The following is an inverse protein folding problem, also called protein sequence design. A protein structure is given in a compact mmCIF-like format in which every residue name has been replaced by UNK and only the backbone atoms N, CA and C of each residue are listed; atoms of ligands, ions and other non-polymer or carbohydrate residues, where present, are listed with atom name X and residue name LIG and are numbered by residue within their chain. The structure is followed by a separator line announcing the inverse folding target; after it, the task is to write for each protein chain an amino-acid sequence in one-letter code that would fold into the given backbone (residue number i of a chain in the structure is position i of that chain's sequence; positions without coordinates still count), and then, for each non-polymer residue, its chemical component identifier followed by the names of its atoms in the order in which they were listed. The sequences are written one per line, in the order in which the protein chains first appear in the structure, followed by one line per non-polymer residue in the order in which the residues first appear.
data_IF_079463752573
#
_entry.id   IF_079463752573
#
_cell.length_a   1.000
_cell.length_b   1.000
_cell.length_c   1.000
_cell.angle_alpha   90.00
_cell.angle_beta   90.00
_cell.angle_gamma   90.00
#
_symmetry.space_group_name_H-M   'P 1'
#
loop_
_entity.id
_entity.type
_entity.pdbx_description
1 polymer ?
#
# COMPACT_ATOMS: atom_id res chain seq x y z
N UNK A 1 -1.64 -7.71 28.72
CA UNK A 1 -2.29 -7.90 26.79
C UNK A 1 -1.25 -7.08 26.15
N UNK A 2 -0.33 -7.35 25.39
CA UNK A 2 0.33 -6.26 24.61
C UNK A 2 -0.28 -5.38 23.52
N UNK A 3 -0.41 -4.19 23.63
CA UNK A 3 -1.07 -3.37 22.84
C UNK A 3 0.31 -3.46 21.41
N UNK A 4 -0.71 -4.13 20.63
CA UNK A 4 -0.06 -3.93 19.23
C UNK A 4 0.09 -2.67 18.57
N UNK A 5 -0.97 -2.29 18.41
CA UNK A 5 -0.76 -0.81 17.69
C UNK A 5 -2.13 0.30 18.45
N UNK A 6 -1.93 1.50 18.12
CA UNK A 6 -2.88 2.32 18.60
C UNK A 6 -2.92 4.02 17.40
N UNK A 7 -3.86 4.69 17.63
CA UNK A 7 -3.96 5.73 16.61
C UNK A 7 -5.20 5.99 16.26
N UNK A 8 -5.91 7.03 16.09
CA UNK A 8 -7.03 8.05 15.51
C UNK A 8 -7.87 7.08 14.17
N UNK A 9 -8.52 6.93 14.05
CA UNK A 9 -9.27 6.36 12.80
C UNK A 9 -10.54 6.77 13.12
N UNK A 10 -11.30 7.35 11.81
CA UNK A 10 -12.70 7.95 11.94
C UNK A 10 -13.78 6.28 11.16
N UNK A 11 -14.63 6.12 12.06
CA UNK A 11 -15.57 5.30 12.56
C UNK A 11 -16.72 5.50 11.83
N UNK A 12 -17.32 4.44 10.78
CA UNK A 12 -18.83 5.68 10.59
C UNK A 12 -19.83 5.09 11.50
N UNK A 13 -20.60 6.20 11.58
CA UNK A 13 -21.65 6.15 12.45
C UNK A 13 -23.02 5.39 11.68
N UNK A 14 -23.10 4.31 11.54
CA UNK A 14 -24.17 3.22 11.44
C UNK A 14 -25.64 3.56 11.70
N UNK A 15 -26.69 4.63 11.36
CA UNK A 15 -27.48 5.19 11.95
C UNK A 15 -28.28 3.81 11.48
N UNK A 16 -28.89 2.97 11.96
CA UNK A 16 -29.99 2.37 12.09
C UNK A 16 -31.29 2.64 12.56
N UNK A 17 -31.44 3.69 10.94
CA UNK A 17 -32.64 4.70 11.11
C UNK A 17 -33.29 5.03 9.57
N UNK A 18 -34.26 4.48 8.87
CA UNK A 18 -35.23 5.25 7.76
C UNK A 18 -34.01 6.39 7.05
N UNK A 19 -34.32 5.52 5.37
CA UNK A 19 -34.65 5.90 4.43
C UNK A 19 -34.35 7.95 3.62
N UNK A 20 -33.52 7.96 4.38
CA UNK A 20 -33.26 9.46 3.86
C UNK A 20 -31.45 9.67 4.15
N UNK A 21 -30.91 9.91 2.99
CA UNK A 21 -29.34 10.08 2.30
C UNK A 21 -28.72 11.22 3.85
N UNK A 22 -29.08 11.04 4.54
CA UNK A 22 -28.19 12.28 5.70
C UNK A 22 -26.74 11.44 5.21
N UNK A 23 -25.68 12.57 4.59
CA UNK A 23 -24.49 11.71 4.70
C UNK A 23 -23.71 10.94 5.38
N UNK A 24 -22.82 9.96 4.88
CA UNK A 24 -22.52 9.09 6.34
C UNK A 24 -21.32 10.17 6.77
N UNK A 25 -21.78 9.68 8.03
CA UNK A 25 -20.97 11.20 9.31
C UNK A 25 -19.84 9.56 10.22
N UNK A 26 -18.49 10.22 9.83
CA UNK A 26 -17.50 9.49 10.15
C UNK A 26 -17.35 10.24 11.47
N UNK A 27 -17.31 9.57 12.66
CA UNK A 27 -16.99 10.29 14.19
C UNK A 27 -15.53 9.27 14.21
N UNK A 28 -14.46 10.77 14.51
CA UNK A 28 -12.83 10.03 14.83
C UNK A 28 -12.97 9.96 16.44
N UNK A 29 -12.43 8.64 16.18
CA UNK A 29 -12.02 7.70 17.88
C UNK A 29 -10.44 7.11 17.90
N UNK A 30 -10.44 6.69 19.26
CA UNK A 30 -9.13 6.63 19.53
C UNK A 30 -9.09 4.74 19.76
N UNK A 31 -8.54 4.35 18.33
CA UNK A 31 -8.33 2.58 18.66
C UNK A 31 -7.31 2.20 18.81
N UNK A 32 -7.42 1.10 19.91
CA UNK A 32 -6.37 0.22 20.37
C UNK A 32 -6.60 -1.23 20.06
N UNK A 33 -5.28 -1.98 19.46
CA UNK A 33 -5.24 -3.07 18.74
C UNK A 33 -4.62 -3.78 19.74
N UNK A 34 -5.28 -4.88 20.20
CA UNK A 34 -4.60 -5.93 20.81
C UNK A 34 -4.54 -6.82 20.20
N UNK A 35 -3.92 -8.38 20.81
CA UNK A 35 -3.73 -9.38 20.28
C UNK A 35 -5.31 -10.38 20.25
N UNK A 36 -5.74 -10.06 19.25
CA UNK A 36 -7.40 -10.62 18.12
C UNK A 36 -8.20 -9.86 19.16
N UNK A 37 -7.93 -8.74 19.56
CA UNK A 37 -9.20 -7.92 19.93
C UNK A 37 -8.96 -6.15 19.46
N UNK A 38 -9.90 -5.67 19.13
CA UNK A 38 -9.92 -3.97 18.43
C UNK A 38 -10.88 -3.04 18.95
N UNK A 39 -10.04 -2.44 19.93
CA UNK A 39 -11.11 -1.62 20.62
C UNK A 39 -11.10 -0.02 20.49
N UNK A 40 -12.11 0.71 21.04
CA UNK A 40 -12.15 2.05 20.61
C UNK A 40 -12.81 3.11 21.62
N UNK A 41 -12.35 4.12 21.57
CA UNK A 41 -12.39 5.04 22.39
C UNK A 41 -12.47 6.15 21.96
N UNK A 42 -13.83 7.15 23.12
CA UNK A 42 -14.04 8.08 22.29
C UNK A 42 -12.69 9.58 22.30
N UNK A 43 -11.76 9.21 23.52
CA UNK A 43 -11.20 10.30 23.92
C UNK A 43 -9.72 9.47 24.15
N UNK A 44 -8.40 9.71 23.83
CA UNK A 44 -7.47 8.96 24.24
C UNK A 44 -7.74 8.76 25.96
N UNK A 45 -8.11 9.62 26.77
CA UNK A 45 -8.10 9.79 28.43
C UNK A 45 -9.35 8.97 28.40
N UNK A 46 -9.88 8.18 27.92
CA UNK A 46 -10.92 7.30 28.54
C UNK A 46 -10.65 6.31 28.82
N UNK A 47 -10.89 5.91 30.17
CA UNK A 47 -10.43 4.54 30.79
C UNK A 47 -11.43 3.25 30.36
N UNK A 48 -12.79 3.73 29.74
CA UNK A 48 -13.30 2.51 29.64
C UNK A 48 -13.91 2.47 27.92
N UNK A 49 -13.47 1.14 26.84
CA UNK A 49 -13.57 1.24 25.89
C UNK A 49 -15.18 1.58 25.26
N UNK A 50 -15.40 2.60 24.81
CA UNK A 50 -16.88 2.68 23.57
C UNK A 50 -17.09 1.62 23.11
N UNK A 51 -16.64 0.62 22.99
CA UNK A 51 -16.62 -0.67 22.33
C UNK A 51 -15.31 -1.39 21.98
N UNK A 52 -15.63 -2.72 21.77
CA UNK A 52 -14.81 -3.32 21.54
C UNK A 52 -15.25 -5.05 19.89
N UNK A 53 -13.94 -5.24 19.26
CA UNK A 53 -14.45 -5.94 18.32
C UNK A 53 -13.29 -7.20 18.64
N UNK A 54 -13.88 -8.36 18.74
CA UNK A 54 -13.20 -9.45 18.24
C UNK A 54 -12.46 -9.79 16.89
N UNK A 55 -11.51 -9.93 16.82
CA UNK A 55 -11.06 -10.22 15.14
C UNK A 55 -10.84 -11.23 14.53
N UNK A 56 -10.65 -11.48 15.64
CA UNK A 56 -10.04 -13.64 15.06
C UNK A 56 -11.31 -14.11 14.64
N UNK A 57 -10.57 -14.58 13.28
CA UNK A 57 -11.37 -15.01 12.14
C UNK A 57 -12.30 -14.33 11.16
N UNK A 58 -12.06 -12.32 11.40
CA UNK A 58 -12.13 -11.71 10.87
C UNK A 58 -11.60 -11.51 9.26
N UNK A 59 -12.40 -11.06 8.36
CA UNK A 59 -12.05 -10.66 7.05
C UNK A 59 -12.25 -9.13 6.34
N UNK A 60 -10.93 -8.42 6.47
CA UNK A 60 -10.58 -6.71 6.05
C UNK A 60 -10.99 -6.56 4.63
N UNK A 61 -11.90 -5.98 4.11
CA UNK A 61 -12.18 -5.22 2.75
C UNK A 61 -11.59 -3.95 2.76
N UNK A 62 -11.21 -3.59 1.89
CA UNK A 62 -10.69 -2.72 1.34
C UNK A 62 -11.16 -1.34 0.43
N UNK A 63 -11.55 -0.43 0.31
CA UNK A 63 -11.91 0.40 -0.73
C UNK A 63 -11.06 2.10 -0.42
N UNK A 64 -10.07 2.10 -1.50
CA UNK A 64 -9.30 3.10 -0.98
C UNK A 64 -8.35 3.47 -0.22
N UNK A 65 -8.96 4.66 0.82
CA UNK A 65 -9.00 5.14 2.35
C UNK A 65 -9.72 4.81 3.09
N UNK A 66 -10.77 3.83 3.21
CA UNK A 66 -11.93 3.38 3.52
C UNK A 66 -11.68 1.94 3.72
N UNK A 67 -11.38 1.09 5.18
CA UNK A 67 -11.32 -0.10 5.38
C UNK A 67 -12.65 -0.81 6.29
N UNK A 68 -13.46 -1.74 5.74
CA UNK A 68 -14.25 -2.44 6.31
C UNK A 68 -13.93 -3.53 6.95
N UNK A 69 -14.19 -4.04 8.25
CA UNK A 69 -13.61 -4.69 9.01
C UNK A 69 -14.94 -5.45 8.94
N UNK A 70 -15.18 -6.91 8.79
CA UNK A 70 -16.43 -7.89 8.85
C UNK A 70 -15.80 -8.70 9.61
N UNK A 71 -16.65 -9.15 10.57
CA UNK A 71 -16.64 -9.76 11.72
C UNK A 71 -17.70 -10.99 11.66
N UNK A 72 -18.24 -12.03 12.32
CA UNK A 72 -19.40 -13.02 12.49
C UNK A 72 -20.51 -11.92 13.63
N UNK A 73 -19.66 -10.91 13.95
CA UNK A 73 -20.59 -10.07 15.17
C UNK A 73 -21.07 -8.83 14.57
N UNK A 74 -20.12 -8.52 14.03
CA UNK A 74 -20.82 -7.44 13.30
C UNK A 74 -19.56 -6.62 12.33
N UNK A 75 -20.10 -5.51 10.63
CA UNK A 75 -19.09 -5.12 10.24
C UNK A 75 -19.13 -3.63 10.25
N UNK A 76 -17.89 -3.39 11.14
CA UNK A 76 -17.63 -2.14 11.20
C UNK A 76 -16.45 -1.01 10.08
N UNK A 77 -17.15 -0.03 9.46
CA UNK A 77 -16.11 0.95 8.02
C UNK A 77 -15.46 1.74 8.99
N UNK A 78 -14.25 1.98 9.05
CA UNK A 78 -13.05 2.49 9.11
C UNK A 78 -12.59 3.54 8.19
N UNK A 79 -11.98 4.89 8.35
CA UNK A 79 -11.23 5.18 7.36
C UNK A 79 -10.00 6.02 8.05
N UNK A 80 -9.00 6.12 7.58
CA UNK A 80 -7.97 6.63 7.91
C UNK A 80 -7.60 7.68 6.84
N UNK A 81 -6.67 8.85 7.71
CA UNK A 81 -6.27 10.38 6.86
C UNK A 81 -5.53 10.03 5.77
N UNK A 82 -5.19 8.70 5.22
CA UNK A 82 -3.95 8.54 4.48
C UNK A 82 -3.90 7.00 4.29
N UNK A 83 -3.78 6.45 3.20
CA UNK A 83 -3.61 5.53 2.59
C UNK A 83 -2.51 4.62 3.48
N UNK A 84 -1.40 5.01 3.54
CA UNK A 84 -0.20 4.74 4.10
C UNK A 84 -0.69 4.64 5.46
N UNK A 85 -1.41 5.19 6.60
CA UNK A 85 -2.25 5.25 7.60
C UNK A 85 -2.85 4.16 7.56
N UNK A 86 -3.97 3.67 6.26
CA UNK A 86 -4.40 2.46 6.37
C UNK A 86 -3.68 1.13 6.28
N UNK A 87 -2.76 1.53 5.54
CA UNK A 87 -1.77 0.00 4.91
C UNK A 87 -1.10 -0.46 6.17
N UNK A 88 -0.93 0.38 7.19
CA UNK A 88 -0.01 0.49 8.55
C UNK A 88 -1.05 -0.46 9.53
N UNK A 89 -2.53 -0.11 9.36
CA UNK A 89 -3.30 -0.58 10.36
C UNK A 89 -3.60 -2.13 9.46
N UNK A 90 -3.91 -2.14 8.52
CA UNK A 90 -4.23 -3.51 7.82
C UNK A 90 -3.30 -4.64 7.77
N UNK A 91 -1.86 -4.48 7.93
CA UNK A 91 -0.72 -4.56 7.78
C UNK A 91 -0.70 -5.59 9.57
N UNK A 92 -0.91 -4.62 10.54
CA UNK A 92 -1.00 -4.68 12.04
C UNK A 92 -2.41 -5.90 12.24
N UNK A 93 -3.49 -5.41 11.99
CA UNK A 93 -4.40 -6.38 11.61
C UNK A 93 -4.39 -7.90 11.01
N UNK A 94 -3.67 -7.76 10.39
CA UNK A 94 -3.67 -9.35 9.65
C UNK A 94 -2.52 -9.93 10.02
N UNK A 95 -1.65 -9.24 11.18
CA UNK A 95 -0.89 -9.90 12.63
C UNK A 95 -1.41 -10.22 13.71
N UNK A 96 -2.56 -9.46 13.82
CA UNK A 96 -3.26 -10.23 14.67
C UNK A 96 -4.38 -10.80 15.10
N UNK A 97 -4.38 -12.05 13.62
CA UNK A 97 -5.33 -12.69 13.62
C UNK A 97 -6.21 -12.76 12.75
N UNK A 98 -6.79 -11.63 12.05
CA UNK A 98 -7.79 -11.42 11.12
C UNK A 98 -7.03 -11.90 9.94
N UNK A 99 -7.49 -13.20 9.08
CA UNK A 99 -7.26 -13.73 7.96
C UNK A 99 -7.58 -12.38 7.10
N UNK A 100 -6.72 -12.12 6.03
CA UNK A 100 -6.80 -11.69 5.10
C UNK A 100 -7.22 -12.29 3.76
N UNK A 101 -8.62 -12.26 3.73
CA UNK A 101 -9.27 -12.22 2.17
C UNK A 101 -8.67 -11.99 1.08
N UNK A 102 -8.04 -13.04 0.47
CA UNK A 102 -7.32 -13.47 -0.67
C UNK A 102 -7.59 -15.40 -0.60
N UNK A 103 -8.74 -15.35 -0.94
CA UNK A 103 -9.38 -16.62 -1.15
C UNK A 103 -9.22 -17.06 -2.95
N UNK A 104 -7.85 -17.26 -2.95
CA UNK A 104 -7.47 -17.88 -4.59
C UNK A 104 -7.90 -19.52 -4.40
N UNK A 105 -9.28 -19.91 -4.21
CA UNK A 105 -9.10 -21.33 -4.56
C UNK A 105 -9.08 -21.87 -5.80
N UNK A 106 -8.10 -22.24 -5.76
CA UNK A 106 -7.67 -23.56 -6.81
C UNK A 106 -8.60 -24.87 -6.76
N UNK A 107 -9.47 -24.99 -7.76
CA UNK A 107 -10.21 -25.92 -7.66
C UNK A 107 -9.61 -27.66 -7.65
N UNK A 108 -9.76 -28.59 -7.55
CA UNK A 108 -9.87 -29.49 -8.10
C UNK A 108 -11.57 -30.24 -7.95
N UNK A 109 -11.41 -30.84 -9.07
CA UNK A 109 -12.80 -31.48 -9.76
C UNK A 109 -12.80 -33.03 -9.08
N UNK A 110 -14.24 -33.26 -8.47
CA UNK A 110 -14.82 -34.77 -9.03
C UNK A 110 -16.38 -34.62 -8.91
N UNK A 111 -16.02 -35.33 -10.03
CA UNK A 111 -17.90 -35.74 -10.64
C UNK A 111 -18.41 -37.05 -9.93
N UNK A 112 -19.36 -36.93 -9.39
CA UNK A 112 -20.54 -37.83 -9.58
C UNK A 112 -21.74 -37.53 -10.14
N UNK A 113 -22.45 -37.30 -10.98
CA UNK A 113 -24.22 -37.74 -11.15
C UNK A 113 -24.17 -38.85 -10.69
N UNK A 114 -25.26 -39.28 -10.38
CA UNK A 114 -26.16 -40.57 -10.81
C UNK A 114 -27.52 -40.03 -10.51
N UNK A 115 -28.34 -40.32 -12.09
CA UNK A 115 -29.55 -40.70 -12.55
C UNK A 115 -29.46 -42.21 -12.17
N UNK A 116 -30.51 -42.64 -10.95
CA UNK A 116 -30.88 -43.57 -10.68
C UNK A 116 -31.88 -44.20 -10.86
N UNK A 117 -32.74 -44.75 -11.69
CA UNK A 117 -34.05 -45.57 -11.99
C UNK A 117 -34.70 -45.51 -11.00
N UNK A 118 -36.58 -45.89 -11.81
CA UNK A 118 -37.80 -45.58 -11.27
C UNK A 118 -38.03 -46.93 -10.43
N UNK A 119 -39.45 -46.17 -9.52
CA UNK A 119 -40.35 -47.71 -9.28
C UNK A 119 -41.83 -47.14 -9.66
N UNK A 120 -42.52 -47.66 -10.70
CA UNK A 120 -44.17 -47.69 -10.04
C UNK A 120 -45.11 -47.04 -9.12
N UNK A 121 -45.84 -47.22 -10.16
CA UNK A 121 -47.15 -47.76 -9.42
C UNK A 121 -48.78 -46.91 -9.39
N UNK A 122 -49.94 -46.97 -9.73
CA UNK A 122 -51.31 -46.73 -9.34
C UNK A 122 -51.45 -45.01 -9.13
N UNK A 123 -52.89 -44.66 -10.25
CA UNK A 123 -54.07 -45.05 -10.45
C UNK A 123 -54.94 -43.95 -9.40
N UNK A 124 -56.01 -43.33 -9.70
CA UNK A 124 -57.39 -43.10 -9.38
C UNK A 124 -57.55 -42.26 -8.70
N UNK A 125 -58.80 -41.40 -9.55
CA UNK A 125 -59.35 -40.90 -8.65
C UNK A 125 -59.87 -39.32 -8.22
N UNK A 126 -60.31 -38.07 -8.72
CA UNK A 126 -61.24 -37.56 -8.37
C UNK A 126 -60.87 -35.85 -7.98
N UNK A 127 -62.15 -34.95 -8.04
CA UNK A 127 -61.44 -33.41 -8.25
C UNK A 127 -62.09 -32.88 -6.77
N UNK A 128 -60.93 -32.23 -6.72
CA UNK A 128 -61.77 -30.45 -5.64
C UNK A 128 -60.63 -30.29 -4.83
N UNK A 129 -60.73 -28.95 -4.80
CA UNK A 129 -60.09 -27.64 -4.44
C UNK A 129 -59.04 -26.97 -5.19
N UNK A 130 -59.44 -25.58 -5.72
CA UNK A 130 -58.59 -24.55 -5.34
C UNK A 130 -57.94 -24.31 -4.07
N UNK A 131 -56.79 -23.82 -3.95
CA UNK A 131 -56.54 -22.38 -3.80
C UNK A 131 -54.61 -21.83 -4.45
N UNK A 132 -54.89 -20.93 -4.70
CA UNK A 132 -53.77 -19.59 -4.41
C UNK A 132 -52.64 -20.32 -4.57
N UNK A 133 -51.31 -20.21 -5.56
CA UNK A 133 -50.18 -20.65 -4.87
C UNK A 133 -48.55 -20.00 -6.39
N UNK A 134 -48.87 -19.55 -7.54
CA UNK A 134 -47.94 -19.76 -8.28
C UNK A 134 -47.12 -18.27 -8.11
N UNK A 135 -46.41 -18.14 -6.80
CA UNK A 135 -45.04 -17.20 -7.19
C UNK A 135 -43.75 -16.97 -6.40
N UNK A 136 -43.66 -18.34 -6.14
CA UNK A 136 -42.47 -18.86 -5.43
C UNK A 136 -41.28 -19.68 -6.82
N UNK A 137 -41.82 -19.84 -7.17
CA UNK A 137 -40.59 -20.10 -8.81
C UNK A 137 -40.45 -19.25 -9.35
N UNK A 138 -41.14 -18.16 -10.04
CA UNK A 138 -40.57 -16.54 -10.70
C UNK A 138 -39.94 -15.78 -9.84
N UNK A 139 -40.25 -15.82 -8.27
CA UNK A 139 -38.78 -15.11 -7.63
C UNK A 139 -37.45 -16.37 -7.19
N UNK A 140 -37.68 -16.92 -7.52
CA UNK A 140 -36.70 -17.83 -7.36
C UNK A 140 -35.29 -17.66 -8.65
N UNK A 141 -36.04 -17.97 -9.87
CA UNK A 141 -35.35 -17.45 -10.81
C UNK A 141 -35.19 -16.14 -11.44
N UNK A 142 -35.52 -14.97 -10.80
CA UNK A 142 -35.27 -13.84 -10.78
C UNK A 142 -33.88 -13.63 -9.39
N UNK A 143 -34.37 -14.34 -9.03
CA UNK A 143 -32.95 -14.22 -7.50
C UNK A 143 -31.48 -15.08 -8.18
N UNK A 144 -31.74 -15.96 -9.20
CA UNK A 144 -30.65 -16.61 -9.29
C UNK A 144 -29.98 -16.28 -11.05
N UNK A 145 -30.75 -15.61 -11.41
CA UNK A 145 -30.50 -14.69 -12.42
C UNK A 145 -29.59 -13.21 -12.44
N UNK A 146 -30.17 -12.47 -11.31
CA UNK A 146 -29.44 -11.50 -10.28
C UNK A 146 -27.99 -11.58 -9.79
N UNK A 147 -27.75 -12.87 -9.26
CA UNK A 147 -26.75 -13.85 -8.37
C UNK A 147 -25.76 -13.32 -9.80
N UNK A 148 -26.10 -14.67 -10.82
CA UNK A 148 -25.46 -15.19 -12.09
C UNK A 148 -24.68 -13.64 -12.57
N UNK A 149 -25.75 -12.76 -12.69
CA UNK A 149 -25.07 -10.96 -13.08
C UNK A 149 -24.37 -10.64 -12.41
N UNK A 150 -24.53 -10.39 -11.45
CA UNK A 150 -23.11 -9.87 -10.18
C UNK A 150 -22.65 -11.13 -10.34
N UNK A 151 -21.96 -12.39 -10.25
CA UNK A 151 -20.68 -13.27 -10.41
C UNK A 151 -20.22 -12.30 -11.60
N UNK A 152 -20.71 -12.25 -12.97
CA UNK A 152 -20.03 -11.97 -13.94
C UNK A 152 -20.19 -10.76 -13.86
N UNK A 153 -20.28 -9.77 -13.16
CA UNK A 153 -20.01 -8.36 -13.20
C UNK A 153 -18.58 -8.34 -12.73
N UNK A 154 -18.39 -9.30 -10.47
CA UNK A 154 -17.26 -8.81 -10.55
C UNK A 154 -15.91 -9.60 -10.84
N UNK A 155 -16.79 -10.96 -11.76
CA UNK A 155 -15.48 -11.58 -12.56
C UNK A 155 -14.81 -10.60 -13.81
N UNK A 156 -15.27 -9.52 -14.46
CA UNK A 156 -15.12 -8.58 -15.47
C UNK A 156 -14.37 -7.33 -14.60
N UNK A 157 -14.94 -7.28 -13.35
CA UNK A 157 -14.57 -6.38 -12.72
C UNK A 157 -12.34 -6.55 -12.32
N UNK A 158 -12.88 -7.85 -11.97
CA UNK A 158 -12.05 -8.38 -11.23
C UNK A 158 -10.65 -8.26 -12.54
N UNK A 159 -10.97 -8.89 -13.62
CA UNK A 159 -10.14 -9.34 -14.90
C UNK A 159 -9.54 -7.85 -15.04
N UNK A 160 -10.63 -6.65 -14.66
CA UNK A 160 -9.67 -5.54 -15.25
C UNK A 160 -8.84 -4.68 -14.53
N UNK A 161 -8.98 -5.17 -13.01
CA UNK A 161 -8.05 -4.65 -11.76
C UNK A 161 -6.86 -5.77 -12.13
N UNK A 162 -7.00 -6.81 -12.41
CA UNK A 162 -5.69 -7.85 -12.70
C UNK A 162 -5.01 -6.89 -13.87
N UNK A 163 -5.80 -6.89 -14.79
CA UNK A 163 -5.09 -6.08 -15.98
C UNK A 163 -4.11 -4.71 -15.64
N UNK A 164 -4.74 -4.23 -14.88
CA UNK A 164 -4.11 -2.70 -14.11
C UNK A 164 -3.29 -2.77 -13.45
N UNK A 165 -2.91 -4.04 -12.64
CA UNK A 165 -1.81 -4.11 -11.83
C UNK A 165 -0.99 -4.64 -12.84
N UNK A 166 -1.09 -5.67 -14.10
CA UNK A 166 0.16 -6.00 -14.49
C UNK A 166 0.64 -5.38 -14.81
N UNK A 167 0.09 -3.94 -15.45
CA UNK A 167 0.33 -2.57 -16.32
C UNK A 167 1.04 -2.13 -15.44
N UNK A 168 1.27 -1.80 -14.20
CA UNK A 168 1.45 -1.05 -13.05
C UNK A 168 2.63 -1.71 -12.70
N UNK A 169 2.51 -2.73 -12.85
CA UNK A 169 3.99 -3.44 -12.33
C UNK A 169 4.91 -3.21 -13.43
N UNK A 170 4.92 -3.69 -14.58
CA UNK A 170 5.44 -3.27 -15.84
C UNK A 170 6.05 -1.99 -15.53
N UNK A 171 5.43 -0.84 -15.31
CA UNK A 171 5.96 0.49 -15.00
C UNK A 171 6.44 0.95 -14.43
N UNK A 172 6.55 0.15 -12.54
CA UNK A 172 7.41 0.38 -11.45
C UNK A 172 9.03 -0.19 -11.98
N UNK A 173 8.77 -1.70 -13.00
CA UNK A 173 10.08 -2.26 -13.45
C UNK A 173 10.83 -1.34 -14.34
N UNK A 174 10.09 -0.52 -15.67
CA UNK A 174 10.55 0.19 -15.95
C UNK A 174 10.79 1.29 -15.44
N UNK A 175 10.48 2.18 -14.30
CA UNK A 175 10.72 3.47 -13.55
C UNK A 175 11.97 2.86 -12.86
N UNK A 176 12.20 2.01 -12.54
CA UNK A 176 13.36 1.22 -11.30
C UNK A 176 14.38 1.23 -12.10
N UNK A 177 14.49 0.55 -13.49
CA UNK A 177 15.31 0.21 -14.51
C UNK A 177 16.22 2.00 -14.89
N UNK A 178 15.26 2.51 -14.78
CA UNK A 178 15.46 4.11 -15.41
C UNK A 178 16.85 4.80 -14.08
N UNK A 179 15.68 4.56 -12.58
CA UNK A 179 16.28 5.04 -11.41
C UNK A 179 17.73 4.82 -11.50
N UNK A 180 18.16 3.40 -11.57
CA UNK A 180 19.14 2.66 -11.02
C UNK A 180 20.25 3.08 -12.49
N UNK A 181 20.22 3.63 -13.87
CA UNK A 181 20.62 3.56 -14.91
C UNK A 181 21.23 5.42 -14.31
N UNK A 182 20.27 5.99 -14.07
CA UNK A 182 20.61 7.64 -13.69
C UNK A 182 21.33 7.71 -12.23
N UNK A 183 21.35 6.42 -10.98
CA UNK A 183 22.40 6.85 -10.52
C UNK A 183 23.99 5.97 -10.54
N UNK A 184 23.69 5.41 -11.61
CA UNK A 184 25.26 4.76 -12.02
C UNK A 184 25.49 5.38 -12.89
N UNK A 185 24.80 6.75 -13.65
CA UNK A 185 25.46 7.60 -14.36
C UNK A 185 25.90 8.89 -13.79
N UNK A 186 24.96 8.82 -12.52
CA UNK A 186 25.84 9.79 -11.69
C UNK A 186 26.91 9.62 -10.76
N UNK A 187 26.94 8.56 -10.39
CA UNK A 187 28.27 8.05 -9.82
C UNK A 187 29.69 7.63 -10.79
N UNK A 188 29.39 7.81 -12.04
CA UNK A 188 30.35 7.65 -13.16
C UNK A 188 30.66 8.94 -13.45
N UNK A 189 29.97 9.95 -13.78
CA UNK A 189 30.27 11.75 -13.14
C UNK A 189 30.78 11.68 -12.01
N UNK A 190 30.20 11.42 -11.11
CA UNK A 190 31.29 12.01 -9.99
C UNK A 190 32.99 11.35 -9.46
N UNK A 191 32.70 9.83 -10.38
CA UNK A 191 34.10 9.50 -9.85
C UNK A 191 35.25 10.39 -10.95
N UNK A 192 34.66 10.47 -12.45
CA UNK A 192 35.39 11.55 -13.38
C UNK A 192 35.46 13.02 -12.96
N UNK A 193 34.78 13.37 -12.05
CA UNK A 193 34.88 15.01 -11.45
C UNK A 193 35.83 14.99 -10.45
N UNK A 194 35.76 13.45 -9.77
CA UNK A 194 36.87 13.80 -8.92
C UNK A 194 38.51 13.92 -9.09
N UNK A 195 38.66 12.90 -10.35
CA UNK A 195 39.58 12.42 -10.89
C UNK A 195 40.29 13.46 -11.29
N UNK A 196 39.30 14.54 -12.17
CA UNK A 196 39.86 16.08 -12.89
C UNK A 196 40.51 16.63 -11.49
N UNK A 197 40.25 16.73 -10.55
CA UNK A 197 39.90 17.56 -9.15
C UNK A 197 41.52 17.32 -8.96
N UNK A 198 41.77 15.94 -8.45
CA UNK A 198 43.00 14.96 -7.88
C UNK A 198 44.44 15.26 -9.01
N UNK A 199 43.70 15.08 -10.40
CA UNK A 199 44.91 15.91 -11.48
C UNK A 199 45.23 17.48 -11.42
N UNK A 200 44.22 17.89 -11.35
CA UNK A 200 43.83 20.10 -10.84
C UNK A 200 45.29 20.05 -9.85
N UNK A 201 44.56 19.41 -8.92
CA UNK A 201 45.66 19.15 -7.36
C UNK A 201 47.07 18.79 -7.52
N UNK A 202 47.37 17.86 -8.18
CA UNK A 202 49.09 17.59 -8.86
C UNK A 202 49.81 18.67 -9.79
N UNK A 203 48.80 19.29 -10.56
CA UNK A 203 49.44 20.70 -11.36
C UNK A 203 49.69 21.66 -10.57
N UNK A 204 48.57 21.86 -9.74
CA UNK A 204 48.72 22.86 -8.28
C UNK A 204 49.79 23.18 -7.69
N UNK A 205 49.96 21.96 -7.54
CA UNK A 205 51.34 21.80 -6.28
C UNK A 205 52.60 21.72 -7.23
N UNK A 206 52.61 21.29 -8.71
CA UNK A 206 53.46 21.85 -9.44
C UNK A 206 54.07 23.32 -9.73
N UNK A 207 52.51 23.96 -9.65
CA UNK A 207 52.73 25.08 -9.89
C UNK A 207 53.57 26.27 -8.59
N UNK A 208 52.85 25.57 -7.85
CA UNK A 208 53.49 26.13 -6.66
C UNK A 208 55.28 25.99 -6.24
N UNK A 209 55.75 24.70 -6.74
CA UNK A 209 57.04 24.63 -6.11
C UNK A 209 57.63 25.11 -7.86
N UNK A 210 57.37 25.29 -8.90
CA UNK A 210 57.78 26.51 -9.95
C UNK A 210 58.23 27.70 -9.43
N UNK A 211 56.81 28.39 -8.60
CA UNK A 211 56.82 29.90 -8.32
C UNK A 211 57.76 29.60 -7.03
N UNK A 212 58.17 29.19 -6.06
CA UNK A 212 59.01 29.22 -5.00
C UNK A 212 60.00 29.02 -5.94
N UNK A 213 60.41 28.42 -6.55
CA UNK A 213 62.06 28.18 -6.94
C UNK A 213 62.12 29.12 -8.23
N UNK A 214 60.99 30.04 -8.79
CA UNK A 214 61.84 31.12 -9.76
C UNK A 214 61.76 32.37 -8.35
N UNK A 215 61.21 32.25 -7.60
CA UNK A 215 61.11 33.38 -6.07
C UNK A 215 62.79 33.31 -5.84
N UNK A 216 63.48 31.90 -5.62
CA UNK A 216 64.81 31.91 -4.93
C UNK A 216 65.83 32.26 -6.24
N UNK A 217 65.45 31.75 -7.39
CA UNK A 217 66.01 32.48 -8.79
C UNK A 217 66.07 33.81 -8.51
N UNK A 218 64.90 34.46 -8.72
CA UNK A 218 65.03 35.69 -8.78
C UNK A 218 65.70 36.85 -7.73
N UNK A 219 65.45 36.36 -6.17
CA UNK A 219 66.41 36.67 -5.36
C UNK A 219 67.86 36.46 -5.38
N UNK A 220 68.07 35.72 -5.82
CA UNK A 220 69.75 35.18 -6.72
C UNK A 220 70.21 36.31 -7.52
N UNK A 221 69.29 36.47 -8.83
CA UNK A 221 69.60 37.27 -9.59
C UNK A 221 69.70 38.78 -9.51
N UNK A 222 68.64 39.66 -8.11
CA UNK A 222 68.91 40.38 -7.54
C UNK A 222 70.57 40.55 -6.71
N UNK A 223 70.40 39.85 -6.18
CA UNK A 223 71.83 39.88 -5.08
C UNK A 223 73.06 39.66 -6.26
N UNK A 224 73.05 39.59 -7.24
CA UNK A 224 74.57 39.12 -8.12
C UNK A 224 73.90 40.70 -9.01
N UNK A 225 73.00 41.20 -9.02
CA UNK A 225 72.80 42.89 -10.10
C UNK A 225 73.24 43.73 -8.87
N UNK A 226 72.85 43.22 -7.67
CA UNK A 226 73.31 44.23 -6.77
C UNK A 226 74.95 44.36 -6.36
N UNK A 227 75.97 43.35 -6.43
CA UNK A 227 76.76 43.03 -6.60
C UNK A 227 77.62 43.52 -7.68
N UNK A 228 77.12 43.43 -9.17
CA UNK A 228 77.99 44.29 -10.29
C UNK A 228 77.63 45.63 -9.97
N UNK A 229 76.78 46.05 -9.40
CA UNK A 229 76.38 47.72 -9.24
C UNK A 229 77.79 48.07 -8.55
N UNK A 230 77.90 47.58 -7.61
CA UNK A 230 79.09 48.28 -7.12
C UNK A 230 78.83 49.16 -6.17
N UNK A 231 79.34 49.62 -4.76
CA UNK A 231 79.40 51.03 -4.29
C UNK A 231 79.67 52.45 -5.57
N UNK A 232 79.26 52.52 -6.15
CA UNK A 232 79.29 54.22 -6.56
C UNK A 232 79.90 55.09 -5.81
N UNK A 233 81.32 55.01 -5.57
CA UNK A 233 81.99 55.90 -5.10
C UNK A 233 82.16 56.92 -5.68
N UNK A 234 81.38 58.06 -5.39
CA UNK A 234 81.37 59.27 -5.75
C UNK A 234 82.47 60.09 -4.74
N UNK A 235 83.69 60.03 -5.99
CA UNK A 235 84.36 61.09 -4.87
C UNK A 235 84.53 62.40 -5.77
#
# INVERSE_FOLDING_TARGET
MAELHSGYLEKSSVNKSSGKSSGEKYDRRFFKLTDGMLSWYNSKSDKEPAGFLDINGGSVELDGVVMALITDERTIVLRASTAHELAEWVRKLAMAGCEGGAAASIGDGSSSNPFADGAWGASAAAPSAAPYGTGKHAHSKYIKEQLRKGEHKNDSELKAIEKQVVSTEDAVDAAQIRILRTAVQTRDVGAKTLQQLEEQGVQMKRIQAEQANLGTNLHNADKVISRMRGPLRFT
#
